data_IF_784299910673
#
_entry.id   IF_784299910673
#
_cell.length_a   1.000
_cell.length_b   1.000
_cell.length_c   1.000
_cell.angle_alpha   90.00
_cell.angle_beta   90.00
_cell.angle_gamma   90.00
#
_symmetry.space_group_name_H-M   'P 1'
#
loop_
_entity.id
_entity.type
_entity.pdbx_description
1 polymer ?
#
# COMPACT_ATOMS: atom_id res chain seq x y z
N UNK A 1 22.39 -7.97 8.34
CA UNK A 1 21.75 -6.65 8.44
C UNK A 1 19.91 -6.89 7.74
N UNK A 2 19.53 -7.03 8.66
CA UNK A 2 17.93 -6.65 7.81
C UNK A 2 17.71 -5.39 7.55
N UNK A 3 16.47 -5.29 6.73
CA UNK A 3 16.69 -3.76 5.95
C UNK A 3 15.74 -3.17 6.95
N UNK A 4 16.32 -1.39 6.90
CA UNK A 4 15.74 -0.67 8.17
C UNK A 4 14.22 -0.71 8.14
N UNK A 5 13.54 -1.07 8.66
CA UNK A 5 11.76 -0.12 8.50
C UNK A 5 11.63 0.06 9.81
N UNK A 6 10.52 1.15 9.72
CA UNK A 6 10.29 2.29 10.91
C UNK A 6 8.43 2.16 11.04
N UNK A 7 8.38 1.56 11.82
CA UNK A 7 6.81 1.57 12.22
C UNK A 7 6.22 2.71 12.87
N UNK A 8 5.01 3.41 11.94
CA UNK A 8 4.30 4.30 12.36
C UNK A 8 3.08 4.36 12.75
N UNK A 9 2.47 4.01 14.33
CA UNK A 9 0.98 4.19 14.70
C UNK A 9 0.52 5.64 14.73
N UNK A 10 0.26 6.14 13.37
CA UNK A 10 -0.87 7.44 13.32
C UNK A 10 -2.29 7.02 13.93
N UNK A 11 -2.58 7.77 15.21
CA UNK A 11 -3.79 7.88 16.11
C UNK A 11 -4.16 9.54 15.89
N UNK A 12 -4.70 9.30 14.36
CA UNK A 12 -5.64 10.99 14.43
C UNK A 12 -6.58 11.60 15.76
N UNK A 13 -6.16 12.60 16.09
CA UNK A 13 -6.89 13.33 16.94
C UNK A 13 -8.17 13.65 16.44
N UNK A 14 -9.12 12.99 16.99
CA UNK A 14 -10.46 13.67 17.56
C UNK A 14 -11.80 12.55 16.97
N UNK A 15 -12.47 11.91 17.80
CA UNK A 15 -13.86 11.38 17.67
C UNK A 15 -13.86 10.24 16.79
N UNK A 16 -14.25 8.82 17.86
CA UNK A 16 -14.85 7.55 16.82
C UNK A 16 -13.70 6.96 15.65
N UNK A 17 -12.48 7.03 16.28
CA UNK A 17 -11.28 7.07 15.80
C UNK A 17 -10.45 6.04 14.76
N UNK A 18 -10.64 6.23 13.36
CA UNK A 18 -10.15 5.61 12.54
C UNK A 18 -8.46 5.07 12.35
N UNK A 19 -7.81 4.04 13.13
CA UNK A 19 -7.13 3.28 13.19
C UNK A 19 -6.00 3.02 12.38
N UNK A 20 -5.06 3.89 11.88
CA UNK A 20 -4.30 3.05 10.79
C UNK A 20 -2.70 3.02 11.19
N UNK A 21 -2.57 1.66 11.02
CA UNK A 21 -1.10 1.56 11.37
C UNK A 21 0.14 1.63 10.31
N UNK A 22 0.64 2.57 9.94
CA UNK A 22 1.11 2.53 9.11
C UNK A 22 2.80 2.57 9.08
N UNK A 23 3.39 1.61 7.89
CA UNK A 23 5.30 1.54 8.22
C UNK A 23 5.70 1.75 7.02
N UNK A 24 6.73 2.22 7.14
CA UNK A 24 7.75 2.78 5.97
C UNK A 24 8.76 1.83 6.15
N UNK A 25 9.06 1.38 5.45
CA UNK A 25 10.31 0.49 4.83
C UNK A 25 11.46 0.67 4.10
N UNK A 26 12.26 0.94 4.10
CA UNK A 26 13.39 1.05 2.94
C UNK A 26 13.38 -0.58 2.28
N UNK A 27 12.91 -0.75 0.97
CA UNK A 27 13.09 -2.03 0.29
C UNK A 27 13.48 -1.62 -1.27
N UNK A 28 14.68 -1.54 -1.23
CA UNK A 28 15.21 -2.31 -2.75
C UNK A 28 14.31 -2.50 -3.82
N UNK A 29 14.48 -2.28 -4.59
CA UNK A 29 13.86 -2.59 -5.79
C UNK A 29 14.06 -4.23 -6.32
N UNK A 30 15.26 -4.95 -5.79
CA UNK A 30 15.63 -6.16 -6.02
C UNK A 30 14.81 -7.13 -5.32
N UNK A 31 14.96 -6.41 -4.15
CA UNK A 31 14.35 -6.94 -2.66
C UNK A 31 12.50 -6.85 -2.54
N UNK A 32 12.03 -6.43 -3.09
CA UNK A 32 10.23 -5.88 -3.04
C UNK A 32 9.65 -7.08 -3.23
N UNK A 33 9.49 -8.49 -3.88
CA UNK A 33 9.10 -9.73 -3.65
C UNK A 33 9.08 -10.20 -2.78
N UNK A 34 10.45 -10.25 -2.59
CA UNK A 34 10.65 -11.27 -1.13
C UNK A 34 10.07 -10.35 -0.14
N UNK A 35 9.74 -9.14 0.34
CA UNK A 35 9.28 -7.89 1.14
C UNK A 35 8.08 -8.38 1.23
N UNK A 36 7.58 -8.30 0.05
CA UNK A 36 6.26 -8.20 -0.71
C UNK A 36 5.52 -9.69 0.35
N UNK A 37 6.02 -10.71 0.51
CA UNK A 37 5.81 -12.02 0.52
C UNK A 37 5.37 -12.10 1.87
N UNK A 38 6.97 -11.46 2.61
CA UNK A 38 6.85 -11.40 4.37
C UNK A 38 5.51 -10.77 4.81
N UNK A 39 5.39 -9.68 4.35
CA UNK A 39 4.21 -8.35 4.53
C UNK A 39 3.07 -9.33 4.38
N UNK A 40 2.50 -10.05 3.64
CA UNK A 40 1.39 -10.22 3.32
C UNK A 40 0.47 -11.97 3.39
N UNK A 41 2.31 -12.64 4.45
CA UNK A 41 2.02 -13.49 5.04
C UNK A 41 0.99 -13.74 6.25
N UNK A 42 0.63 -12.71 7.25
CA UNK A 42 0.15 -12.57 7.96
C UNK A 42 -1.76 -11.78 7.86
N UNK A 43 -1.79 -12.04 6.18
CA UNK A 43 -3.28 -11.26 5.78
C UNK A 43 -4.08 -12.09 6.50
N UNK A 44 -5.21 -12.18 6.87
CA UNK A 44 -6.67 -12.31 7.41
C UNK A 44 -7.23 -12.33 6.05
N UNK A 45 -7.30 -10.95 6.11
CA UNK A 45 -9.13 -10.02 5.43
C UNK A 45 -8.39 -9.81 4.11
N UNK A 46 -8.78 -8.71 3.28
CA UNK A 46 -8.07 -8.77 1.92
C UNK A 46 -7.29 -7.62 1.90
N UNK A 47 -6.13 -7.25 0.62
CA UNK A 47 -5.36 -6.38 0.93
C UNK A 47 -5.67 -5.57 -0.82
N UNK A 48 -4.88 -4.26 -0.37
CA UNK A 48 -4.29 -3.95 -1.96
C UNK A 48 -3.21 -3.68 -2.42
N UNK A 49 -2.79 -3.58 -3.36
CA UNK A 49 -1.10 -3.70 -3.52
C UNK A 49 -1.34 -2.42 -4.79
N UNK A 50 -1.30 -1.65 -4.64
CA UNK A 50 -0.36 -0.23 -5.49
C UNK A 50 0.90 -0.56 -6.03
N UNK A 51 0.51 -0.32 -6.94
CA UNK A 51 1.83 -0.32 -8.03
C UNK A 51 1.84 0.77 -8.98
N UNK A 52 3.11 1.42 -9.68
CA UNK A 52 3.36 2.40 -10.39
C UNK A 52 2.85 2.15 -11.99
N UNK A 53 3.70 1.53 -12.48
CA UNK A 53 3.60 0.81 -13.92
C UNK A 53 2.66 -0.35 -14.01
N UNK A 54 1.81 -0.59 -15.31
CA UNK A 54 1.26 -1.93 -16.11
C UNK A 54 2.41 -2.91 -15.90
N UNK A 55 3.63 -3.02 -16.15
CA UNK A 55 4.40 -4.16 -16.66
C UNK A 55 4.45 -4.76 -14.92
N UNK A 56 4.75 -4.05 -14.08
CA UNK A 56 4.99 -4.64 -12.52
C UNK A 56 3.55 -5.46 -12.16
N UNK A 57 2.32 -4.88 -12.53
CA UNK A 57 1.01 -5.77 -12.03
C UNK A 57 1.46 -7.18 -12.57
N UNK A 58 1.47 -7.69 -13.50
CA UNK A 58 1.75 -9.08 -14.75
C UNK A 58 3.14 -9.52 -13.95
N UNK A 59 4.16 -8.91 -13.25
CA UNK A 59 5.07 -9.61 -12.48
C UNK A 59 4.72 -10.12 -10.98
N UNK A 60 4.33 -8.90 -10.27
CA UNK A 60 3.66 -9.15 -8.99
C UNK A 60 2.46 -10.19 -9.02
N UNK A 61 1.49 -9.99 -9.65
CA UNK A 61 0.33 -11.07 -9.91
C UNK A 61 1.23 -12.26 -10.25
N UNK A 62 1.51 -12.68 -10.98
CA UNK A 62 1.92 -13.95 -11.50
C UNK A 62 2.86 -14.48 -10.49
N UNK A 63 4.07 -13.78 -9.61
CA UNK A 63 4.70 -13.59 -8.53
C UNK A 63 3.52 -14.85 -7.59
N UNK A 64 2.44 -13.53 -6.93
CA UNK A 64 1.58 -13.80 -6.26
C UNK A 64 0.82 -15.06 -6.44
N UNK A 65 0.50 -15.73 -7.62
CA UNK A 65 -0.55 -16.56 -8.15
C UNK A 65 0.52 -18.05 -7.74
N UNK A 66 1.77 -18.26 -8.30
CA UNK A 66 2.87 -19.22 -8.33
C UNK A 66 2.68 -19.61 -6.62
N UNK A 67 2.72 -18.27 -5.70
CA UNK A 67 2.50 -18.30 -4.40
C UNK A 67 0.94 -19.15 -3.55
N UNK A 68 0.17 -19.64 -4.59
CA UNK A 68 -0.72 -19.87 -4.07
C UNK A 68 -2.05 -18.86 -3.56
N UNK A 69 -1.49 -17.29 -3.49
CA UNK A 69 -2.64 -16.40 -3.13
C UNK A 69 -3.68 -16.31 -4.13
N UNK A 70 -5.08 -16.08 -3.80
CA UNK A 70 -5.70 -15.89 -4.60
C UNK A 70 -6.03 -14.14 -5.00
N UNK A 71 -5.45 -13.91 -5.98
CA UNK A 71 -5.35 -12.21 -6.64
C UNK A 71 -5.89 -12.04 -8.17
N UNK A 72 -6.18 -10.85 -7.97
CA UNK A 72 -6.29 -10.28 -9.54
C UNK A 72 -6.03 -8.91 -9.29
N UNK A 73 -6.28 -8.28 -10.69
CA UNK A 73 -5.41 -6.50 -10.34
C UNK A 73 -6.63 -6.05 -11.13
N UNK A 74 -6.56 -4.77 -11.32
CA UNK A 74 -6.79 -3.63 -11.93
C UNK A 74 -5.46 -2.54 -12.83
N UNK A 75 -6.12 -2.10 -13.94
CA UNK A 75 -5.22 -1.30 -14.93
C UNK A 75 -5.62 -0.39 -16.05
N UNK A 76 -6.07 0.71 -15.84
CA UNK A 76 -6.50 1.54 -16.55
C UNK A 76 -6.50 1.52 -17.98
N UNK A 77 -5.95 0.23 -18.75
CA UNK A 77 -6.46 -0.06 -20.40
C UNK A 77 -7.25 -1.24 -20.58
N UNK A 78 -7.88 -1.60 -19.19
CA UNK A 78 -9.15 -3.04 -18.86
C UNK A 78 -10.30 -2.02 -19.32
N UNK A 79 -11.27 -3.39 -19.98
CA UNK A 79 -12.48 -2.74 -20.40
C UNK A 79 -13.35 -2.36 -18.88
N UNK A 80 -14.47 -1.62 -18.98
CA UNK A 80 -15.18 -1.05 -18.15
C UNK A 80 -15.90 -2.45 -17.28
N UNK A 81 -16.06 -3.56 -18.30
CA UNK A 81 -16.72 -4.67 -17.60
C UNK A 81 -15.85 -5.48 -17.32
N UNK A 82 -14.85 -5.60 -17.47
CA UNK A 82 -13.94 -6.62 -16.87
C UNK A 82 -13.08 -5.89 -15.57
N UNK A 83 -13.47 -4.49 -15.35
CA UNK A 83 -12.96 -3.86 -14.39
C UNK A 83 -13.85 -3.91 -13.12
N UNK A 84 -15.23 -3.97 -13.43
CA UNK A 84 -16.45 -3.93 -12.62
C UNK A 84 -16.62 -5.93 -12.02
N UNK A 85 -16.38 -6.99 -13.28
CA UNK A 85 -16.22 -8.29 -12.38
C UNK A 85 -15.04 -8.20 -11.66
N UNK A 86 -13.72 -7.84 -11.60
CA UNK A 86 -12.96 -7.92 -11.07
C UNK A 86 -13.30 -7.20 -9.47
N UNK A 87 -13.71 -6.47 -9.67
CA UNK A 87 -13.86 -5.05 -8.30
C UNK A 87 -15.24 -6.14 -7.60
N UNK A 88 -16.36 -6.45 -8.30
CA UNK A 88 -16.95 -7.62 -7.69
C UNK A 88 -17.00 -8.70 -6.69
N UNK A 89 -16.29 -9.86 -7.58
CA UNK A 89 -15.10 -10.40 -6.99
C UNK A 89 -14.37 -10.11 -5.73
N UNK A 90 -13.81 -9.25 -5.81
CA UNK A 90 -13.40 -8.55 -4.66
C UNK A 90 -14.18 -8.36 -3.49
N UNK A 91 -15.25 -7.18 -3.75
CA UNK A 91 -15.99 -7.22 -2.59
C UNK A 91 -16.62 -8.21 -2.37
N UNK A 92 -16.82 -9.08 -2.89
CA UNK A 92 -17.38 -10.77 -2.76
C UNK A 92 -16.23 -11.51 -1.61
N UNK A 93 -14.98 -11.11 -1.62
CA UNK A 93 -14.04 -11.67 -1.13
C UNK A 93 -13.73 -13.30 -2.15
N UNK A 94 -13.97 -13.09 -2.88
CA UNK A 94 -13.37 -13.90 -3.84
C UNK A 94 -12.12 -13.91 -4.78
N UNK A 95 -11.50 -13.06 -4.17
CA UNK A 95 -10.61 -12.27 -4.78
C UNK A 95 -9.83 -11.67 -2.99
N UNK A 96 -8.87 -12.12 -2.43
CA UNK A 96 -8.35 -11.78 -1.42
C UNK A 96 -6.92 -10.66 -1.59
N UNK A 97 -6.54 -10.84 -2.79
CA UNK A 97 -5.46 -9.79 -3.10
C UNK A 97 -5.87 -9.09 -4.31
N UNK A 98 -5.49 -7.68 -4.54
CA UNK A 98 -6.00 -6.89 -5.60
C UNK A 98 -4.48 -6.01 -5.74
N UNK A 99 -4.25 -5.98 -6.66
CA UNK A 99 -3.03 -5.06 -7.70
C UNK A 99 -3.73 -4.11 -8.27
N UNK A 100 -3.44 -3.10 -7.89
CA UNK A 100 -4.05 -1.95 -8.78
C UNK A 100 -2.80 -0.70 -8.98
N UNK A 101 -2.97 -0.22 -10.20
CA UNK A 101 -2.59 1.30 -10.74
C UNK A 101 -3.07 2.40 -10.16
N UNK A 102 -2.91 3.75 -9.60
CA UNK A 102 -3.61 4.81 -9.03
C UNK A 102 -4.91 5.09 -9.62
N UNK A 103 -4.86 4.95 -11.31
CA UNK A 103 -5.45 5.62 -11.93
C UNK A 103 -6.60 4.45 -12.41
N UNK A 104 -6.03 3.47 -12.16
CA UNK A 104 -6.87 2.24 -11.95
C UNK A 104 -8.11 2.15 -10.73
N UNK A 105 -7.58 2.33 -9.77
CA UNK A 105 -8.49 2.73 -8.10
C UNK A 105 -9.42 3.95 -7.76
N UNK A 106 -9.10 4.99 -8.28
CA UNK A 106 -9.63 6.09 -8.76
C UNK A 106 -11.40 5.56 -8.48
N UNK A 107 -12.06 6.16 -7.98
CA UNK A 107 -13.86 6.10 -8.02
C UNK A 107 -13.90 5.05 -7.65
N UNK A 108 -13.07 3.57 -7.09
CA UNK A 108 -13.82 2.96 -6.33
C UNK A 108 -14.23 3.01 -4.92
N UNK A 109 -15.22 2.25 -4.95
CA UNK A 109 -15.57 2.33 -2.69
C UNK A 109 -15.02 1.01 -2.58
N UNK A 110 -13.56 0.98 -2.29
CA UNK A 110 -13.12 -0.06 -1.86
C UNK A 110 -14.05 -0.63 -0.39
N UNK A 111 -13.83 -1.67 0.17
CA UNK A 111 -14.49 -2.59 1.16
C UNK A 111 -13.54 -1.84 2.33
N UNK A 112 -13.82 -2.22 3.48
CA UNK A 112 -12.69 -1.84 4.45
C UNK A 112 -11.23 -2.92 4.42
N UNK A 113 -10.24 -2.80 4.06
CA UNK A 113 -9.07 -3.28 3.47
C UNK A 113 -8.54 -3.27 4.91
N UNK A 114 -7.78 -4.76 5.42
CA UNK A 114 -7.00 -5.12 6.64
C UNK A 114 -5.61 -4.84 6.13
N UNK A 115 -5.49 -4.47 4.93
CA UNK A 115 -3.49 -4.02 4.47
C UNK A 115 -3.89 -3.48 3.24
N UNK A 116 -2.89 -2.58 3.34
CA UNK A 116 -2.61 -1.09 1.99
C UNK A 116 -1.47 -1.70 1.86
N UNK A 117 -1.03 -1.74 0.84
CA UNK A 117 0.38 -2.17 0.11
C UNK A 117 0.82 -0.65 -0.55
N UNK A 118 1.73 0.17 -0.35
CA UNK A 118 2.20 0.83 -1.63
C UNK A 118 3.48 0.12 -1.88
N UNK A 119 3.39 -0.75 -2.52
CA UNK A 119 4.52 -1.58 -3.31
C UNK A 119 5.59 -0.11 -4.09
N UNK A 120 4.76 0.19 -4.94
CA UNK A 120 5.38 1.52 -5.65
C UNK A 120 4.89 2.20 -4.93
N UNK A 121 5.57 3.16 -3.80
CA UNK A 121 5.27 4.67 -3.34
C UNK A 121 4.75 5.94 -4.32
N UNK A 122 4.20 6.36 -3.89
CA UNK A 122 3.40 7.35 -5.04
C UNK A 122 4.15 8.71 -4.93
N UNK A 123 4.44 9.77 -6.15
CA UNK A 123 5.26 10.69 -5.99
C UNK A 123 4.59 11.53 -5.42
N UNK A 124 3.06 11.50 -5.73
CA UNK A 124 2.65 13.20 -4.94
C UNK A 124 1.91 12.31 -3.44
N UNK A 125 1.51 13.09 -2.33
CA UNK A 125 1.55 13.23 -1.24
C UNK A 125 -0.10 12.80 -0.81
N UNK A 126 -0.68 13.74 -1.62
CA UNK A 126 -1.91 13.35 -1.83
C UNK A 126 -2.59 11.91 -2.24
N UNK A 127 -1.84 11.09 -3.23
CA UNK A 127 -2.28 9.95 -3.61
C UNK A 127 -1.67 9.00 -2.61
N UNK A 128 -0.62 9.22 -1.69
CA UNK A 128 -0.09 8.43 -0.56
C UNK A 128 -1.35 8.70 0.74
N UNK A 129 -2.01 9.57 0.76
CA UNK A 129 -3.25 9.84 1.62
C UNK A 129 -4.46 9.39 1.40
N UNK A 130 -4.42 9.41 0.08
CA UNK A 130 -5.71 8.47 -0.42
C UNK A 130 -6.19 6.91 -0.36
N UNK A 131 -4.47 6.49 -1.07
CA UNK A 131 -3.90 5.37 -0.66
C UNK A 131 -3.95 4.16 0.76
N UNK A 132 -3.53 5.01 1.79
CA UNK A 132 -3.71 4.46 2.99
C UNK A 132 -4.93 4.70 3.22
N UNK A 133 -5.61 5.84 2.77
CA UNK A 133 -7.36 5.54 3.43
C UNK A 133 -7.71 4.62 3.23
N UNK A 134 -7.68 3.71 2.49
CA UNK A 134 -8.64 2.50 1.66
C UNK A 134 -8.49 1.43 3.15
N UNK A 135 -8.06 1.53 3.86
CA UNK A 135 -7.86 0.72 5.11
C UNK A 135 -8.34 1.29 6.68
N UNK A 136 -8.95 0.86 7.88
CA UNK A 136 -8.77 1.16 9.04
C UNK A 136 -9.81 2.12 9.42
N UNK A 137 -11.45 1.63 8.99
CA UNK A 137 -12.59 2.09 9.42
C UNK A 137 -12.65 2.15 10.58
N UNK A 138 -13.78 2.89 11.28
CA UNK A 138 -14.03 3.44 12.49
C UNK A 138 -14.47 1.88 13.30
N UNK A 139 -13.74 1.79 14.71
CA UNK A 139 -13.99 0.92 14.80
C UNK A 139 -13.31 -0.99 14.93
N UNK A 140 -11.98 -0.79 13.84
CA UNK A 140 -11.75 -1.55 13.34
C UNK A 140 -10.11 -0.90 12.79
N UNK A 141 -8.94 -1.75 13.19
CA UNK A 141 -7.77 -1.41 12.90
C UNK A 141 -7.14 -1.92 11.70
N UNK A 142 -6.32 -0.65 10.89
CA UNK A 142 -6.17 -1.27 9.43
C UNK A 142 -4.38 -0.96 9.42
N UNK A 143 -3.68 -1.38 8.55
CA UNK A 143 -2.25 -1.45 8.13
C UNK A 143 -1.79 -0.98 7.05
N UNK A 144 -1.09 -0.07 6.90
CA UNK A 144 -0.69 0.42 5.59
C UNK A 144 0.80 0.53 5.79
N UNK A 145 1.29 -0.88 4.48
CA UNK A 145 2.73 -0.22 4.01
C UNK A 145 3.52 0.09 3.25
N UNK A 146 4.49 0.79 3.22
CA UNK A 146 4.86 1.70 2.11
C UNK A 146 6.26 1.53 1.62
N UNK A 147 6.67 0.65 0.60
CA UNK A 147 8.03 0.39 0.52
C UNK A 147 8.82 1.56 -0.26
N UNK A 148 9.60 2.39 0.85
CA UNK A 148 10.56 3.54 0.22
C UNK A 148 11.62 2.93 -0.21
N UNK A 149 12.60 4.03 -1.42
CA UNK A 149 13.55 3.69 -1.81
C UNK A 149 14.22 4.82 -2.40
N UNK A 150 15.70 4.54 -2.93
CA UNK A 150 15.81 5.74 -3.82
C UNK A 150 15.61 6.29 -4.68
N UNK A 151 14.42 5.75 -5.42
CA UNK A 151 13.64 6.44 -6.37
C UNK A 151 12.32 7.61 -6.03
N UNK A 152 12.16 7.54 -4.62
CA UNK A 152 10.95 7.97 -3.88
C UNK A 152 11.41 9.49 -2.93
N UNK A 153 12.45 10.18 -3.82
CA UNK A 153 12.97 11.59 -3.42
C UNK A 153 11.45 12.87 -3.45
N UNK A 154 10.74 12.64 -4.43
CA UNK A 154 9.59 13.67 -4.50
C UNK A 154 8.91 13.77 -3.58
N UNK A 155 8.54 12.74 -2.86
CA UNK A 155 7.49 12.44 -1.61
C UNK A 155 8.35 12.94 -0.27
N UNK A 156 9.92 12.94 -0.17
CA UNK A 156 10.21 12.30 1.01
C UNK A 156 9.85 13.71 2.32
N UNK A 157 10.09 15.05 2.00
CA UNK A 157 10.16 16.40 2.63
C UNK A 157 8.54 15.88 3.42
N UNK A 158 7.54 15.78 2.29
CA UNK A 158 5.97 15.84 2.46
C UNK A 158 5.55 14.92 3.28
N UNK A 159 6.62 13.31 3.34
CA UNK A 159 6.23 12.54 3.92
C UNK A 159 7.11 12.66 5.72
N UNK A 160 8.38 12.59 5.68
CA UNK A 160 9.11 13.85 7.04
C UNK A 160 8.33 14.66 7.97
N UNK A 161 7.39 15.44 7.06
CA UNK A 161 6.48 16.35 7.40
C UNK A 161 5.10 15.28 8.37
N UNK A 162 4.98 14.78 7.47
CA UNK A 162 3.74 13.97 7.82
C UNK A 162 4.32 12.94 9.21
N UNK A 163 5.49 12.43 9.18
CA UNK A 163 6.19 11.82 10.28
C UNK A 163 6.17 12.71 11.63
N UNK A 164 6.54 14.17 11.79
CA UNK A 164 6.83 15.31 12.61
C UNK A 164 4.77 15.50 13.01
N UNK A 165 4.41 15.58 12.41
CA UNK A 165 3.12 15.97 12.51
C UNK A 165 2.28 14.82 13.34
N UNK A 166 2.28 13.76 13.46
CA UNK A 166 1.56 12.65 14.09
C UNK A 166 2.86 12.38 15.33
N UNK A 167 3.91 13.08 15.60
CA UNK A 167 4.63 12.67 16.81
C UNK A 167 5.29 11.13 16.47
N UNK A 168 5.75 11.07 14.98
CA UNK A 168 6.56 10.04 14.70
C UNK A 168 7.97 9.77 14.85
N UNK A 169 8.33 8.69 15.08
CA UNK A 169 10.18 9.22 14.88
C UNK A 169 10.41 9.04 13.44
N UNK A 170 11.23 9.70 12.89
CA UNK A 170 11.89 10.10 11.83
C UNK A 170 13.19 9.39 11.64
N UNK A 171 13.03 8.18 11.13
CA UNK A 171 14.82 7.17 10.76
C UNK A 171 15.55 8.14 10.25
N UNK A 172 16.40 8.28 10.27
CA UNK A 172 17.69 8.42 10.27
C UNK A 172 17.97 7.99 8.99
N UNK A 173 17.78 6.86 8.44
CA UNK A 173 18.25 6.03 7.00
C UNK A 173 17.12 7.17 6.20
N UNK A 174 16.13 7.67 6.66
CA UNK A 174 15.29 8.44 5.50
C UNK A 174 15.60 9.88 5.26
N UNK A 175 16.22 10.04 6.51
CA UNK A 175 16.97 11.93 6.36
C UNK A 175 18.27 11.71 5.44
N UNK A 176 18.79 10.67 5.23
CA UNK A 176 19.52 10.64 4.28
C UNK A 176 19.55 10.77 2.78
N UNK A 177 18.20 11.10 2.33
CA UNK A 177 17.65 10.50 1.19
C UNK A 177 16.92 12.18 1.02
N UNK A 178 17.04 13.22 2.08
CA UNK A 178 16.41 14.24 1.91
C UNK A 178 17.56 15.58 1.49
N UNK A 179 17.84 15.46 -0.16
CA UNK A 179 18.72 16.32 -0.51
C UNK A 179 18.19 17.48 -0.91
#
# INVERSE_FOLDING_TARGET
MGPPYVYLNIKQKRGAKKRIREIVKYVPAKSKFIELLKDIKILKGQAIIFVELRHSINNVFNFLKTKGYNVDYLHGKMSQIRRQSVFENFRKKSVQILIATSIAARGLDFPDLELVINYDLPSEFEQYMHRIGRTGRIGKGGMAINYFNSSNKNIIDKLIDHLRKYDQPVPNWLLHFRK
#
